data_IF_559656245775
#
_entry.id   IF_559656245775
#
_cell.length_a   1.000
_cell.length_b   1.000
_cell.length_c   1.000
_cell.angle_alpha   90.00
_cell.angle_beta   90.00
_cell.angle_gamma   90.00
#
_symmetry.space_group_name_H-M   'P 1'
#
loop_
_entity.id
_entity.type
_entity.pdbx_description
1 polymer ?
#
# COMPACT_ATOMS: atom_id res chain seq x y z
N UNK A 1 -26.32 19.86 14.06
CA UNK A 1 -25.20 18.85 15.08
C UNK A 1 -25.24 17.62 14.40
N UNK A 2 -25.46 17.44 13.19
CA UNK A 2 -25.68 16.25 12.29
C UNK A 2 -24.26 15.97 11.15
N UNK A 3 -23.90 17.31 10.52
CA UNK A 3 -23.29 17.72 9.51
C UNK A 3 -21.90 17.95 10.59
N UNK A 4 -21.19 18.45 11.63
CA UNK A 4 -20.36 18.39 12.63
C UNK A 4 -19.84 17.46 12.71
N UNK A 5 -20.12 16.30 12.99
CA UNK A 5 -20.44 14.89 13.40
C UNK A 5 -19.59 13.80 11.85
N UNK A 6 -20.24 13.75 10.77
CA UNK A 6 -19.64 13.13 9.84
C UNK A 6 -18.99 14.31 9.56
N UNK A 7 -18.57 14.88 9.10
CA UNK A 7 -17.45 15.71 8.44
C UNK A 7 -16.18 15.14 9.49
N UNK A 8 -16.23 15.13 10.73
CA UNK A 8 -15.14 14.78 11.43
C UNK A 8 -14.54 13.06 11.20
N UNK A 9 -15.53 12.66 10.71
CA UNK A 9 -15.41 11.39 10.76
C UNK A 9 -15.06 10.99 9.11
N UNK A 10 -15.66 11.44 8.31
CA UNK A 10 -14.71 11.93 6.88
C UNK A 10 -13.57 11.98 6.70
N UNK A 11 -12.86 12.79 7.30
CA UNK A 11 -11.02 13.31 7.72
C UNK A 11 -10.65 12.32 8.78
N UNK A 12 -11.14 11.89 9.43
CA UNK A 12 -10.34 10.69 10.33
C UNK A 12 -9.95 9.79 9.30
N UNK A 13 -11.37 8.75 8.75
CA UNK A 13 -10.75 8.16 7.88
C UNK A 13 -10.22 8.63 6.15
N UNK A 14 -9.73 9.87 5.89
CA UNK A 14 -8.98 9.79 4.86
C UNK A 14 -7.66 9.95 5.80
N UNK A 15 -7.87 10.67 6.80
CA UNK A 15 -6.18 10.74 7.35
C UNK A 15 -5.88 8.92 8.01
N UNK A 16 -6.34 8.08 7.96
CA UNK A 16 -6.10 6.65 8.24
C UNK A 16 -5.46 6.32 7.18
N UNK A 17 -6.76 6.35 6.10
CA UNK A 17 -6.31 5.50 4.75
C UNK A 17 -4.80 5.74 4.09
N UNK A 18 -4.90 7.22 4.64
CA UNK A 18 -3.02 8.11 3.90
C UNK A 18 -1.99 7.16 4.67
N UNK A 19 -2.18 6.94 6.15
CA UNK A 19 -1.28 6.09 7.13
C UNK A 19 -1.31 5.02 6.57
N UNK A 20 -2.22 4.00 6.61
CA UNK A 20 -1.78 2.83 6.40
C UNK A 20 -1.56 2.38 4.68
N UNK A 21 -1.80 3.81 3.97
CA UNK A 21 -0.86 3.36 2.56
C UNK A 21 0.67 4.09 2.64
N UNK A 22 1.13 4.45 3.52
CA UNK A 22 2.30 4.72 4.03
C UNK A 22 2.71 3.67 4.18
N UNK A 23 1.88 3.16 5.18
CA UNK A 23 2.65 1.71 6.11
C UNK A 23 3.11 0.44 4.79
N UNK A 24 2.05 0.22 4.05
CA UNK A 24 1.94 -0.55 2.96
C UNK A 24 3.27 -0.53 2.06
N UNK A 25 3.62 1.33 1.97
CA UNK A 25 5.26 1.26 0.78
C UNK A 25 5.81 1.20 1.64
N UNK A 26 5.88 1.38 2.95
CA UNK A 26 7.45 1.14 3.55
C UNK A 26 7.04 -0.28 4.30
N UNK A 27 6.53 -1.24 3.93
CA UNK A 27 6.45 -2.74 4.23
C UNK A 27 7.03 -2.91 2.70
N UNK A 28 6.67 -2.80 1.70
CA UNK A 28 7.35 -3.35 0.47
C UNK A 28 8.96 -2.88 0.32
N UNK A 29 8.73 -1.60 0.59
CA UNK A 29 10.60 -1.00 0.71
C UNK A 29 11.19 -2.29 1.56
N UNK A 30 10.60 -2.78 2.78
CA UNK A 30 11.85 -3.58 3.44
C UNK A 30 11.61 -4.69 3.26
N UNK A 31 10.82 -5.45 2.32
CA UNK A 31 10.82 -6.42 1.36
C UNK A 31 11.91 -6.73 0.45
N UNK A 32 12.34 -4.88 -0.20
CA UNK A 32 12.90 -5.09 -1.44
C UNK A 32 14.83 -5.35 -0.80
N UNK A 33 14.44 -4.57 0.25
CA UNK A 33 15.40 -4.65 0.94
C UNK A 33 16.06 -5.82 1.78
N UNK A 34 15.13 -6.89 1.91
CA UNK A 34 15.41 -8.16 2.33
C UNK A 34 15.93 -9.10 1.17
N UNK A 35 15.29 -8.75 -0.18
CA UNK A 35 15.91 -9.25 -1.39
C UNK A 35 17.66 -8.65 -1.75
N UNK A 36 17.83 -7.58 -1.62
CA UNK A 36 19.50 -7.16 -1.47
C UNK A 36 20.35 -7.86 -0.43
N UNK A 37 19.46 -8.15 1.03
CA UNK A 37 20.07 -8.91 1.73
C UNK A 37 20.23 -10.29 1.13
N UNK A 38 19.54 -11.24 0.79
CA UNK A 38 19.64 -12.47 -0.29
C UNK A 38 20.94 -12.69 -0.92
N UNK A 39 20.97 -11.59 -2.08
CA UNK A 39 22.37 -11.35 -2.93
C UNK A 39 23.24 -11.20 -2.57
N UNK A 40 23.02 -10.61 -1.28
CA UNK A 40 24.77 -10.52 -0.17
C UNK A 40 25.14 -12.22 0.04
N UNK A 41 24.16 -12.55 0.87
CA UNK A 41 23.82 -13.78 1.14
C UNK A 41 24.10 -14.76 0.26
N UNK A 42 23.29 -14.80 -1.03
CA UNK A 42 24.69 -16.11 -1.74
C UNK A 42 25.89 -15.50 -2.35
N UNK A 43 26.50 -14.48 -1.97
CA UNK A 43 27.60 -13.65 -2.39
C UNK A 43 28.79 -14.16 -1.61
N UNK A 44 27.97 -14.53 0.20
CA UNK A 44 28.89 -14.88 0.76
C UNK A 44 29.17 -16.66 0.80
N UNK A 45 27.93 -17.34 0.98
CA UNK A 45 27.75 -18.43 0.35
C UNK A 45 28.33 -19.31 -0.76
N UNK A 46 28.76 -18.22 -1.69
CA UNK A 46 30.13 -18.80 -2.74
C UNK A 46 31.47 -18.45 -2.65
N UNK A 47 31.81 -17.14 -1.53
CA UNK A 47 32.62 -17.28 -0.63
C UNK A 47 33.28 -18.11 -0.08
N UNK A 48 32.15 -18.80 0.57
CA UNK A 48 32.47 -20.00 1.54
C UNK A 48 32.45 -21.43 0.86
N UNK A 49 31.84 -21.47 -0.25
CA UNK A 49 32.67 -22.78 -1.06
C UNK A 49 34.28 -22.89 -1.43
N UNK A 50 34.80 -21.51 -0.32
CA UNK A 50 36.26 -20.87 -0.71
C UNK A 50 36.81 -20.93 0.70
N UNK A 51 36.30 -21.08 1.46
CA UNK A 51 36.54 -20.58 3.14
C UNK A 51 36.19 -22.28 4.25
N UNK A 52 34.88 -22.64 4.22
CA UNK A 52 35.01 -24.37 4.69
C UNK A 52 33.78 -24.39 5.96
N UNK A 53 34.06 -24.87 6.73
CA UNK A 53 32.64 -25.77 7.42
C UNK A 53 32.36 -25.23 8.12
N UNK A 54 32.73 -24.23 9.51
CA UNK A 54 32.62 -23.87 10.34
C UNK A 54 31.11 -22.09 10.11
N UNK A 55 31.21 -21.86 8.67
CA UNK A 55 30.20 -21.06 8.17
C UNK A 55 28.61 -21.78 7.61
N UNK A 56 28.61 -23.37 7.91
CA UNK A 56 27.43 -24.29 7.43
C UNK A 56 26.15 -23.88 8.46
N UNK A 57 26.38 -23.89 9.60
CA UNK A 57 25.57 -23.65 10.62
C UNK A 57 24.80 -21.90 11.27
N UNK A 58 26.20 -21.32 10.78
CA UNK A 58 26.09 -19.95 10.74
C UNK A 58 25.14 -19.33 9.22
N UNK A 59 24.49 -20.10 8.03
CA UNK A 59 24.17 -19.50 6.93
C UNK A 59 23.25 -20.13 6.98
N UNK A 60 22.58 -21.79 7.46
CA UNK A 60 21.01 -22.02 7.58
C UNK A 60 20.46 -21.26 8.87
N UNK A 61 21.07 -20.95 10.01
CA UNK A 61 20.66 -19.84 10.99
C UNK A 61 19.98 -18.66 9.73
N UNK A 62 21.22 -18.21 9.18
CA UNK A 62 20.29 -16.46 8.36
C UNK A 62 19.66 -17.07 7.43
N UNK A 63 19.45 -17.85 6.95
CA UNK A 63 18.41 -18.67 5.65
C UNK A 63 17.12 -18.66 6.29
N UNK A 64 16.96 -19.28 7.64
CA UNK A 64 15.80 -19.26 8.34
C UNK A 64 15.25 -18.26 9.15
N UNK A 65 16.20 -17.41 9.94
CA UNK A 65 15.88 -16.24 9.83
C UNK A 65 15.10 -15.21 8.90
N UNK A 66 15.55 -14.77 7.53
CA UNK A 66 15.59 -14.04 6.48
C UNK A 66 14.11 -14.64 6.18
N UNK A 67 13.63 -16.22 6.09
CA UNK A 67 12.77 -16.99 5.78
C UNK A 67 11.36 -16.75 6.91
N UNK A 68 11.56 -16.40 8.02
CA UNK A 68 10.61 -15.59 9.36
C UNK A 68 10.54 -14.42 9.03
N UNK A 69 11.45 -13.64 8.81
CA UNK A 69 11.14 -12.35 8.77
C UNK A 69 10.43 -11.85 7.34
N UNK A 70 10.42 -12.58 6.16
CA UNK A 70 9.85 -12.54 5.06
C UNK A 70 8.21 -12.92 5.35
N UNK A 71 8.44 -13.85 5.35
CA UNK A 71 7.00 -14.39 6.06
C UNK A 71 6.15 -13.33 6.87
N UNK A 72 6.96 -12.41 7.81
CA UNK A 72 6.04 -12.12 8.86
C UNK A 72 5.95 -11.05 8.34
N UNK A 73 6.61 -9.69 7.28
CA UNK A 73 6.66 -8.88 6.43
C UNK A 73 5.22 -9.10 5.69
N UNK A 74 5.27 -10.46 4.87
CA UNK A 74 4.01 -10.60 3.88
C UNK A 74 2.41 -10.39 4.86
N UNK A 75 2.55 -11.04 5.91
CA UNK A 75 1.45 -11.07 6.81
C UNK A 75 0.94 -9.68 7.38
N UNK A 76 2.13 -9.10 7.72
CA UNK A 76 1.85 -7.57 7.83
C UNK A 76 1.08 -6.70 6.95
N UNK A 77 1.74 -6.85 5.40
CA UNK A 77 1.14 -6.19 4.83
C UNK A 77 -0.15 -6.75 4.31
N UNK A 78 -0.46 -7.82 4.16
CA UNK A 78 -2.14 -8.64 4.37
C UNK A 78 -2.80 -8.12 5.03
N UNK A 79 -2.21 -7.98 6.45
CA UNK A 79 -3.29 -7.37 7.66
C UNK A 79 -3.48 -5.99 7.34
N UNK A 80 -2.91 -5.17 7.10
CA UNK A 80 -2.93 -3.49 6.77
C UNK A 80 -3.97 -3.27 5.45
N UNK A 81 -3.42 -4.35 4.40
CA UNK A 81 -4.12 -4.11 3.26
C UNK A 81 -5.93 -4.45 3.07
N UNK A 82 -6.24 -5.17 4.87
CA UNK A 82 -7.45 -6.02 4.78
C UNK A 82 -7.75 -4.73 5.67
N UNK A 83 -7.25 -4.07 6.72
CA UNK A 83 -7.89 -3.01 7.13
C UNK A 83 -7.65 -1.81 6.48
N UNK A 84 -7.61 -1.33 5.79
CA UNK A 84 -6.86 -0.47 4.70
C UNK A 84 -8.36 -0.95 3.62
N UNK A 85 -8.83 -2.05 3.19
CA UNK A 85 -9.78 -2.18 2.60
C UNK A 85 -11.47 -2.52 3.27
N UNK A 86 -11.25 -2.54 4.32
CA UNK A 86 -12.93 -2.47 5.22
C UNK A 86 -12.88 -1.20 5.48
N UNK A 87 -12.18 -0.29 5.55
CA UNK A 87 -12.72 1.28 5.75
C UNK A 87 -13.84 1.85 5.31
N UNK A 88 -15.22 1.91 5.18
CA UNK A 88 -16.22 2.74 4.74
C UNK A 88 -15.94 3.98 3.88
N UNK A 89 -16.29 4.14 2.64
CA UNK A 89 -15.91 5.16 2.13
C UNK A 89 -17.23 6.07 1.65
N UNK A 90 -16.95 7.15 2.57
CA UNK A 90 -18.34 8.02 2.69
C UNK A 90 -18.87 8.95 0.94
N UNK A 91 -20.03 8.87 1.43
CA UNK A 91 -20.80 9.90 -0.43
C UNK A 91 -20.05 11.14 -0.08
N UNK A 92 -20.03 11.98 0.89
CA UNK A 92 -19.33 13.39 1.78
C UNK A 92 -17.60 12.79 1.02
N UNK A 93 -17.00 12.45 1.48
CA UNK A 93 -16.05 12.09 1.24
C UNK A 93 -15.44 12.21 -0.44
N UNK A 94 -16.12 11.21 -1.50
CA UNK A 94 -16.30 11.33 -2.88
C UNK A 94 -16.23 12.65 -3.13
N UNK A 95 -17.57 12.76 -2.80
CA UNK A 95 -18.21 14.52 -3.14
C UNK A 95 -17.30 15.27 -3.63
N UNK A 96 -16.59 15.35 -2.06
CA UNK A 96 -15.71 16.58 -1.55
C UNK A 96 -13.96 16.26 -2.95
N UNK A 97 -13.51 14.59 -2.66
CA UNK A 97 -12.88 14.26 -3.84
C UNK A 97 -13.02 14.70 -5.13
N UNK A 98 -14.04 14.58 -5.55
CA UNK A 98 -14.68 14.72 -7.19
C UNK A 98 -14.39 16.26 -7.07
N UNK A 99 -15.14 16.85 -6.21
CA UNK A 99 -15.03 18.53 -6.39
C UNK A 99 -13.22 19.16 -6.10
N UNK A 100 -12.75 18.58 -5.40
CA UNK A 100 -10.97 18.98 -5.25
C UNK A 100 -10.58 18.75 -6.09
N UNK A 101 -10.62 17.12 -7.22
CA UNK A 101 -9.90 16.98 -8.58
C UNK A 101 -10.56 18.08 -9.65
N UNK A 102 -11.82 18.40 -9.83
CA UNK A 102 -11.86 19.32 -10.65
C UNK A 102 -11.27 20.61 -10.64
N UNK A 103 -10.81 20.93 -9.66
CA UNK A 103 -10.48 22.24 -9.13
C UNK A 103 -8.67 22.08 -9.41
N UNK A 104 -8.41 20.66 -9.40
CA UNK A 104 -6.88 20.51 -9.17
C UNK A 104 -6.60 20.72 -11.02
N UNK A 105 -7.36 19.66 -11.41
CA UNK A 105 -6.99 19.30 -13.24
C UNK A 105 -7.17 20.74 -14.15
N UNK A 106 -8.40 21.72 -13.34
CA UNK A 106 -8.45 22.65 -14.14
C UNK A 106 -9.87 22.25 -15.28
N UNK A 107 -10.39 21.16 -15.10
CA UNK A 107 -11.18 20.85 -15.67
C UNK A 107 -12.22 19.43 -15.71
N UNK A 108 -13.59 18.78 -15.63
CA UNK A 108 -13.84 17.77 -15.19
C UNK A 108 -13.58 16.55 -16.29
N UNK A 109 -13.17 17.03 -17.40
CA UNK A 109 -12.88 15.76 -18.13
C UNK A 109 -11.14 15.40 -18.17
N UNK A 110 -10.51 16.61 -17.80
CA UNK A 110 -9.17 16.12 -16.93
C UNK A 110 -9.38 15.45 -16.17
N UNK A 111 -10.14 16.40 -14.73
CA UNK A 111 -10.38 15.04 -13.61
C UNK A 111 -10.90 13.81 -13.87
N UNK A 112 -11.71 13.39 -14.92
CA UNK A 112 -12.29 11.96 -15.28
C UNK A 112 -10.67 11.01 -15.55
N UNK A 113 -10.06 11.91 -16.76
CA UNK A 113 -8.76 11.25 -17.28
C UNK A 113 -7.63 10.88 -15.99
N UNK A 114 -7.30 11.91 -15.45
CA UNK A 114 -6.92 11.09 -14.46
C UNK A 114 -6.95 10.19 -13.37
N UNK A 115 -8.65 10.45 -13.08
CA UNK A 115 -9.06 9.21 -11.87
C UNK A 115 -9.27 8.22 -12.33
N UNK A 116 -9.20 7.93 -14.24
CA UNK A 116 -9.44 6.39 -15.23
C UNK A 116 -7.97 5.95 -14.93
N UNK A 117 -6.60 6.94 -15.02
CA UNK A 117 -5.48 6.31 -14.61
C UNK A 117 -4.95 5.67 -13.63
N UNK A 118 -5.71 6.72 -12.40
CA UNK A 118 -5.30 5.79 -10.91
C UNK A 118 -5.85 4.78 -10.69
N UNK A 119 -7.33 4.32 -11.01
CA UNK A 119 -7.75 3.28 -10.87
C UNK A 119 -7.09 2.24 -11.73
N UNK A 120 -6.81 2.54 -12.96
CA UNK A 120 -5.96 1.00 -13.57
C UNK A 120 -4.88 0.38 -13.00
N UNK A 121 -4.06 1.30 -12.13
CA UNK A 121 -3.49 0.83 -10.97
C UNK A 121 -3.58 0.23 -9.70
N UNK A 122 -4.77 0.09 -9.75
CA UNK A 122 -5.48 -0.33 -8.21
C UNK A 122 -5.68 -2.02 -8.94
N UNK A 123 -5.74 -2.81 -7.45
CA UNK A 123 -6.28 -4.07 -7.15
C UNK A 123 -7.90 -3.96 -7.06
N UNK A 124 -8.28 -4.87 -8.24
CA UNK A 124 -9.77 -4.60 -8.05
C UNK A 124 -10.52 -5.48 -6.49
N UNK A 125 -11.60 -4.76 -6.27
CA UNK A 125 -11.70 -4.69 -4.62
C UNK A 125 -11.13 -3.32 -3.54
N UNK A 126 -10.00 -3.43 -3.52
CA UNK A 126 -9.73 -2.67 -2.89
C UNK A 126 -10.14 -1.26 -2.48
N UNK A 127 -9.66 -0.87 -1.20
CA UNK A 127 -9.90 0.46 -0.96
C UNK A 127 -9.75 1.29 -2.30
N UNK A 128 -8.54 1.85 -2.86
CA UNK A 128 -8.41 2.53 -3.81
C UNK A 128 -9.20 1.99 -4.72
N UNK A 129 -9.23 0.78 -5.28
CA UNK A 129 -10.05 0.97 -6.50
C UNK A 129 -11.82 1.29 -6.20
N UNK A 130 -12.29 0.97 -5.11
CA UNK A 130 -13.22 1.58 -4.77
C UNK A 130 -13.11 2.80 -4.67
N UNK A 131 -12.62 3.50 -3.85
CA UNK A 131 -12.33 5.00 -3.90
C UNK A 131 -12.52 5.68 -5.33
N UNK A 132 -11.76 5.34 -6.34
CA UNK A 132 -11.49 5.95 -7.58
C UNK A 132 -12.49 5.58 -8.47
N UNK A 133 -13.18 4.49 -8.04
CA UNK A 133 -14.72 3.95 -8.99
C UNK A 133 -15.71 5.45 -8.81
N UNK A 134 -15.51 5.58 -6.88
CA UNK A 134 -16.62 6.58 -6.75
C UNK A 134 -16.65 7.82 -7.09
N UNK A 135 -15.52 8.14 -7.40
CA UNK A 135 -14.56 9.31 -7.92
C UNK A 135 -15.58 9.96 -9.35
N UNK A 136 -14.72 8.49 -10.29
CA UNK A 136 -15.19 8.75 -11.81
C UNK A 136 -16.83 8.77 -11.61
N UNK A 137 -17.74 7.74 -10.78
CA UNK A 137 -19.13 7.48 -10.87
C UNK A 137 -18.99 9.41 -10.44
N UNK A 138 -18.79 10.25 -9.81
CA UNK A 138 -19.55 11.53 -9.24
C UNK A 138 -18.80 12.05 -10.47
N UNK A 139 -17.95 12.26 -10.86
CA UNK A 139 -17.41 13.07 -11.77
C UNK A 139 -18.13 12.65 -13.43
N UNK A 140 -18.83 11.73 -13.63
CA UNK A 140 -19.68 11.39 -15.01
C UNK A 140 -21.38 11.39 -14.70
N UNK A 141 -21.38 11.82 -13.25
CA UNK A 141 -23.14 12.33 -13.07
C UNK A 141 -22.95 13.77 -13.53
#
# INVERSE_FOLDING_TARGET
MGDLTKAKISQENVSDSRQLTTLIKELQNSMRSLQSVDDYLTRVSKAKEILGNDLDSLSDDIDKKKTDLNDSLIQMGRFVSSVLDSIEITTDELDSAAEQLVLFTQGKDDAITYAKKELKAQVEDSYWHKYWTGVIERLTS
#
